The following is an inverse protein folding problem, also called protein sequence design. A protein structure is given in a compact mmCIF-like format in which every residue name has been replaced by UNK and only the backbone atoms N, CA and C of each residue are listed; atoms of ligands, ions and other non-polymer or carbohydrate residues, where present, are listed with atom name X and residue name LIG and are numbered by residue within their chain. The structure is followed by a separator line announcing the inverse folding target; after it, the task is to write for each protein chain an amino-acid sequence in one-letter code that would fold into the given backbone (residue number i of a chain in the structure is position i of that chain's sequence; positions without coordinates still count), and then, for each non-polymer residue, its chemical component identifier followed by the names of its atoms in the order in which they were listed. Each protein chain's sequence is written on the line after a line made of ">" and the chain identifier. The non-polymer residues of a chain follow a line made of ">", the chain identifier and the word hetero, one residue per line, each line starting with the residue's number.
data_IF_245675403288
#
_entry.id   IF_245675403288
#
_cell.length_a   1.000
_cell.length_b   1.000
_cell.length_c   1.000
_cell.angle_alpha   90.00
_cell.angle_beta   90.00
_cell.angle_gamma   90.00
#
_symmetry.space_group_name_H-M   'P 1'
#
loop_
_entity.id
_entity.type
_entity.pdbx_description
1 polymer ?
#
# COMPACT_ATOMS: atom_id res chain seq x y z
N UNK A 1 -6.55 -3.25 -22.71
CA UNK A 1 -7.09 -2.04 -22.93
C UNK A 1 -5.90 -1.09 -21.91
N UNK A 2 -5.51 0.26 -22.59
CA UNK A 2 -4.48 1.35 -22.32
C UNK A 2 -4.89 2.32 -21.41
N UNK A 3 -4.29 2.68 -20.64
CA UNK A 3 -4.23 3.40 -19.20
C UNK A 3 -4.44 4.56 -19.96
N UNK A 4 -6.20 5.80 -19.27
CA UNK A 4 -6.20 6.85 -19.61
C UNK A 4 -5.54 7.96 -18.40
N UNK A 5 -5.65 8.57 -19.17
CA UNK A 5 -5.15 10.19 -18.85
C UNK A 5 -5.50 10.40 -17.18
N UNK A 6 -6.98 9.83 -16.57
CA UNK A 6 -7.07 9.74 -14.92
C UNK A 6 -6.19 8.78 -14.39
N UNK A 7 -6.17 7.87 -14.96
CA UNK A 7 -5.44 6.66 -14.51
C UNK A 7 -3.64 7.26 -13.98
N UNK A 8 -2.80 8.14 -15.54
CA UNK A 8 -1.92 8.28 -15.21
C UNK A 8 -1.71 9.44 -13.95
N UNK A 9 -2.50 10.55 -13.96
CA UNK A 9 -2.94 11.47 -12.72
C UNK A 9 -3.13 10.76 -11.62
N UNK A 10 -4.01 9.70 -11.30
CA UNK A 10 -3.83 8.95 -10.02
C UNK A 10 -2.62 8.42 -9.59
N UNK A 11 -1.64 7.72 -10.85
CA UNK A 11 -0.24 6.84 -9.82
C UNK A 11 0.23 8.42 -10.11
N UNK A 12 0.59 9.50 -10.57
CA UNK A 12 1.09 10.46 -9.87
C UNK A 12 1.02 11.27 -8.92
N UNK A 13 -0.33 11.42 -8.16
CA UNK A 13 -0.94 12.27 -6.89
C UNK A 13 -0.84 10.73 -6.39
N UNK A 14 -1.40 9.84 -6.23
CA UNK A 14 -0.84 8.61 -4.98
C UNK A 14 0.63 8.44 -4.84
N UNK A 15 1.82 8.14 -6.22
CA UNK A 15 3.37 8.05 -6.04
C UNK A 15 3.27 9.12 -4.81
N UNK A 16 3.01 10.34 -5.82
CA UNK A 16 3.59 11.85 -4.80
C UNK A 16 3.38 11.77 -3.08
N UNK A 17 1.63 11.23 -3.10
CA UNK A 17 1.74 11.02 -1.30
C UNK A 17 2.42 9.80 -0.74
N UNK A 18 2.47 8.96 -1.38
CA UNK A 18 3.15 7.91 -0.94
C UNK A 18 4.73 7.69 -0.15
N UNK A 19 5.40 9.06 -1.51
CA UNK A 19 6.71 9.05 -1.04
C UNK A 19 6.80 10.73 0.06
N UNK A 20 5.98 11.19 -0.17
CA UNK A 20 5.81 12.20 0.98
C UNK A 20 5.45 11.44 2.69
N UNK A 21 4.55 10.61 2.49
CA UNK A 21 4.18 9.94 3.45
C UNK A 21 5.40 8.66 4.14
N UNK A 22 6.13 8.48 3.20
CA UNK A 22 7.59 7.81 3.68
C UNK A 22 8.40 8.66 3.77
N UNK A 23 8.92 9.74 3.57
CA UNK A 23 9.76 10.25 4.21
C UNK A 23 9.78 11.46 5.42
N UNK A 24 8.30 11.48 5.92
CA UNK A 24 7.63 12.20 6.38
C UNK A 24 7.25 11.59 7.79
N UNK A 25 6.05 11.06 7.68
CA UNK A 25 5.58 10.29 8.84
C UNK A 25 6.00 8.46 8.88
N UNK A 26 6.61 8.02 7.79
CA UNK A 26 6.81 6.50 7.73
C UNK A 26 8.43 6.77 9.24
N UNK A 27 9.21 7.42 9.01
CA UNK A 27 10.53 7.50 9.98
C UNK A 27 9.59 7.56 11.39
N UNK A 28 8.64 8.48 11.68
CA UNK A 28 8.18 8.44 13.36
C UNK A 28 7.77 7.06 13.70
N UNK A 29 7.24 5.98 13.02
CA UNK A 29 7.15 4.37 13.38
C UNK A 29 8.14 3.91 14.16
N UNK A 30 9.41 4.14 13.37
CA UNK A 30 10.74 4.02 14.33
C UNK A 30 11.14 4.61 15.20
N UNK A 31 10.64 5.93 15.53
CA UNK A 31 11.18 7.04 16.04
C UNK A 31 10.39 6.97 17.30
N UNK A 32 9.33 6.78 17.11
CA UNK A 32 8.46 6.80 18.44
C UNK A 32 8.25 5.09 19.04
N UNK A 33 7.92 4.13 18.19
CA UNK A 33 7.75 2.75 18.20
C UNK A 33 8.57 1.80 18.52
N UNK A 34 9.78 2.23 17.51
CA UNK A 34 10.87 1.18 17.26
C UNK A 34 10.56 0.74 16.07
N UNK A 35 9.21 0.65 15.55
CA UNK A 35 7.94 -0.52 14.56
C UNK A 35 8.11 0.13 13.29
N UNK A 36 7.80 -0.96 12.34
CA UNK A 36 7.51 -0.13 10.82
C UNK A 36 5.76 0.45 11.05
N UNK A 37 5.35 0.65 11.98
CA UNK A 37 3.94 0.32 11.68
C UNK A 37 3.44 1.26 10.81
N UNK A 38 3.96 2.92 10.82
CA UNK A 38 4.07 3.97 9.69
C UNK A 38 4.63 3.91 8.14
N UNK A 39 5.61 3.15 7.97
CA UNK A 39 5.62 2.59 6.37
C UNK A 39 4.84 2.11 5.65
N UNK A 40 4.35 1.18 6.44
CA UNK A 40 2.87 0.14 6.29
C UNK A 40 1.71 1.37 5.62
N UNK A 41 1.25 1.96 7.26
CA UNK A 41 -0.09 2.84 6.66
C UNK A 41 0.45 3.67 5.80
N UNK A 42 2.02 4.31 4.83
CA UNK A 42 2.11 5.08 4.05
C UNK A 42 1.94 4.65 2.93
N UNK A 43 2.00 3.25 2.71
CA UNK A 43 2.29 2.32 1.62
C UNK A 43 0.52 1.97 1.27
N UNK A 44 -0.29 1.07 2.47
CA UNK A 44 -1.28 0.91 1.91
C UNK A 44 -2.88 1.84 1.73
N UNK A 45 -2.26 3.02 2.82
CA UNK A 45 -3.65 4.01 2.72
C UNK A 45 -3.12 4.49 0.91
N UNK A 46 -1.93 4.88 0.41
CA UNK A 46 -2.02 5.21 -1.05
C UNK A 46 -2.37 4.10 -1.96
N UNK A 47 -2.09 2.93 -1.83
CA UNK A 47 -2.57 1.82 -2.72
C UNK A 47 -4.32 1.71 -2.53
N UNK A 48 -4.73 1.69 -1.58
CA UNK A 48 -6.28 1.36 -1.19
C UNK A 48 -6.78 2.77 -1.93
N UNK A 49 -6.34 4.27 -1.54
CA UNK A 49 -7.14 5.13 -2.02
C UNK A 49 -6.71 5.62 -4.11
N UNK A 50 -5.86 4.50 -4.57
CA UNK A 50 -5.00 5.22 -6.13
C UNK A 50 -6.35 3.53 -6.47
N UNK A 51 -6.25 2.61 -5.54
CA UNK A 51 -6.96 1.63 -6.55
C UNK A 51 -8.78 1.59 -6.49
N UNK A 52 -9.16 2.77 -5.44
CA UNK A 52 -10.57 3.40 -4.92
C UNK A 52 -11.06 4.37 -6.35
N UNK A 53 -9.82 5.29 -6.08
CA UNK A 53 -10.14 6.45 -7.25
C UNK A 53 -9.56 5.99 -8.88
N UNK A 54 -9.21 4.37 -9.33
CA UNK A 54 -9.04 4.49 -10.41
C UNK A 54 -9.92 3.34 -10.96
N UNK A 55 -9.69 2.09 -10.05
CA UNK A 55 -10.57 0.78 -10.38
C UNK A 55 -9.59 0.16 -11.17
N UNK A 56 -8.66 0.22 -11.73
CA UNK A 56 -7.86 0.02 -12.43
C UNK A 56 -6.56 -0.69 -12.28
N UNK A 57 -6.77 -2.15 -12.69
CA UNK A 57 -5.32 -3.32 -12.66
C UNK A 57 -4.09 -2.30 -13.04
N UNK A 58 -3.06 -2.56 -12.32
CA UNK A 58 -1.79 -2.33 -12.66
C UNK A 58 -1.48 -0.81 -12.11
N UNK A 59 -2.52 0.23 -12.12
CA UNK A 59 -2.72 1.40 -11.27
C UNK A 59 -1.59 1.51 -9.75
N UNK A 60 -1.99 0.37 -8.92
CA UNK A 60 -1.57 0.27 -7.48
C UNK A 60 -0.03 -0.14 -7.92
N UNK A 61 0.55 -1.44 -8.30
CA UNK A 61 1.36 -1.46 -8.96
C UNK A 61 2.86 -0.24 -9.26
N UNK A 62 1.88 0.63 -10.22
CA UNK A 62 2.95 1.64 -11.12
C UNK A 62 2.67 2.73 -9.55
N UNK A 63 1.63 3.08 -8.81
CA UNK A 63 1.77 3.55 -7.35
C UNK A 63 3.06 3.50 -6.62
N UNK A 64 3.27 2.02 -6.25
CA UNK A 64 4.35 1.69 -5.80
C UNK A 64 5.74 1.63 -6.29
N UNK A 65 5.76 1.36 -7.52
CA UNK A 65 6.99 1.77 -8.37
C UNK A 65 7.34 3.01 -8.75
N UNK A 66 6.69 4.11 -8.89
CA UNK A 66 7.39 5.58 -8.98
C UNK A 66 7.25 6.31 -7.82
N UNK A 67 6.29 5.35 -6.71
CA UNK A 67 6.39 6.15 -5.08
C UNK A 67 7.80 5.51 -4.57
N UNK A 68 8.27 3.95 -4.60
CA UNK A 68 9.55 3.63 -4.47
C UNK A 68 10.61 4.27 -4.83
N UNK A 69 10.54 5.34 -5.98
CA UNK A 69 11.66 5.59 -6.88
C UNK A 69 12.01 6.79 -6.14
N UNK A 70 10.78 7.81 -6.17
CA UNK A 70 10.72 8.57 -5.87
C UNK A 70 11.63 9.01 -4.04
N UNK A 71 10.96 7.81 -3.18
CA UNK A 71 11.89 7.51 -2.41
C UNK A 71 13.19 7.11 -2.13
N UNK A 72 13.47 6.30 -2.64
CA UNK A 72 15.05 5.83 -3.20
C UNK A 72 16.02 6.98 -4.22
N UNK A 73 15.38 8.01 -4.81
CA UNK A 73 15.75 9.16 -5.12
C UNK A 73 16.55 10.10 -4.04
N UNK A 74 15.75 10.15 -3.59
CA UNK A 74 16.06 11.48 -2.03
C UNK A 74 16.53 10.81 -0.82
N UNK A 75 16.05 9.57 -0.48
CA UNK A 75 16.79 8.52 0.54
C UNK A 75 17.65 7.61 0.24
N UNK A 76 18.79 7.22 -0.98
CA UNK A 76 19.02 6.05 -1.54
C UNK A 76 19.32 4.85 -0.29
N UNK A 77 19.33 5.31 0.82
CA UNK A 77 19.49 4.53 2.31
C UNK A 77 18.20 3.59 2.25
N UNK A 78 17.53 4.19 1.86
CA UNK A 78 15.88 3.54 2.39
C UNK A 78 15.62 2.17 1.50
N UNK A 79 16.90 0.88 1.52
CA UNK A 79 16.32 -0.09 0.47
C UNK A 79 14.94 -1.17 1.07
N UNK A 80 14.50 -0.75 1.88
CA UNK A 80 13.27 -1.48 2.11
C UNK A 80 12.43 -1.36 1.44
N UNK A 81 12.05 -0.40 0.28
CA UNK A 81 11.34 0.25 -0.65
C UNK A 81 10.72 -0.79 -1.54
N UNK A 82 12.13 -1.70 -1.59
CA UNK A 82 12.01 -2.69 -2.78
C UNK A 82 11.01 -3.75 -2.41
N UNK A 83 11.24 -3.65 -1.15
CA UNK A 83 10.13 -4.62 -0.40
C UNK A 83 8.50 -4.37 -0.70
N UNK A 84 8.72 -2.98 -0.10
CA UNK A 84 6.78 -2.99 -0.43
C UNK A 84 6.72 -2.33 -1.94
N UNK A 85 7.76 -2.33 -2.97
CA UNK A 85 7.25 -2.13 -4.08
C UNK A 85 6.83 -3.86 -4.62
N UNK A 86 7.84 -4.72 -4.04
CA UNK A 86 7.08 -6.31 -4.42
C UNK A 86 5.70 -6.54 -3.32
N UNK A 87 5.93 -5.87 -2.21
CA UNK A 87 3.88 -6.08 -1.55
C UNK A 87 3.27 -4.91 -2.74
N UNK A 88 3.59 -4.15 -3.34
CA UNK A 88 2.46 -3.28 -4.26
C UNK A 88 1.98 -4.00 -5.14
N UNK A 89 2.75 -5.39 -6.60
CA UNK A 89 2.79 -5.77 -7.03
C UNK A 89 1.75 -6.55 -6.55
N UNK A 90 1.94 -7.48 -5.58
CA UNK A 90 1.25 -8.09 -5.27
C UNK A 90 -0.08 -8.10 -4.68
N UNK A 91 -0.07 -6.98 -3.65
CA UNK A 91 -1.81 -6.41 -3.69
C UNK A 91 -2.51 -6.20 -4.69
N UNK A 92 -2.10 -5.47 -5.40
CA UNK A 92 -2.53 -5.21 -7.41
C UNK A 92 -3.07 -6.56 -7.81
N UNK A 93 -2.07 -7.87 -7.71
CA UNK A 93 -2.36 -9.00 -8.10
C UNK A 93 -3.77 -9.85 -7.49
N UNK A 94 -3.98 -9.38 -5.93
CA UNK A 94 -4.83 -9.91 -4.88
C UNK A 94 -6.11 -9.56 -5.20
N UNK A 95 -5.75 -7.99 -6.17
CA UNK A 95 -6.81 -6.76 -6.03
C UNK A 95 -7.96 -7.67 -7.11
N UNK A 96 -7.29 -7.76 -8.40
CA UNK A 96 -8.05 -8.82 -9.18
C UNK A 96 -8.98 -9.43 -9.10
N UNK A 97 -9.34 -10.46 -7.72
CA UNK A 97 -10.24 -11.25 -7.18
C UNK A 97 -11.43 -10.15 -6.57
N UNK A 98 -11.50 -9.13 -6.72
CA UNK A 98 -12.62 -8.23 -6.65
C UNK A 98 -12.55 -7.08 -7.98
N UNK A 99 -12.00 -7.11 -9.34
CA UNK A 99 -12.13 -6.42 -10.13
C UNK A 99 -11.31 -4.94 -9.38
N UNK A 100 -10.35 -4.78 -8.64
CA UNK A 100 -9.64 -3.69 -8.44
C UNK A 100 -10.99 -2.26 -7.56
N UNK A 101 -12.07 -3.44 -7.17
CA UNK A 101 -13.30 -2.58 -6.13
C UNK A 101 -12.98 -2.52 -4.82
N UNK A 102 -12.97 -1.37 -4.17
CA UNK A 102 -12.75 -0.94 -2.78
C UNK A 102 -13.49 -0.54 -2.25
N UNK A 103 -15.22 -0.38 -2.65
CA UNK A 103 -16.33 0.21 -2.61
C UNK A 103 -16.20 -0.45 -1.13
N UNK A 104 -17.87 -0.14 -0.03
CA UNK A 104 -17.89 -0.77 1.24
C UNK A 104 -19.10 -1.85 1.12
N UNK A 105 -18.47 -2.68 -0.20
CA UNK A 105 -19.22 -3.92 -0.21
C UNK A 105 -18.84 -5.32 0.88
N UNK A 106 -19.28 -5.77 1.47
CA UNK A 106 -18.86 -7.15 2.03
C UNK A 106 -17.54 -7.62 1.42
N UNK A 107 -17.76 -8.24 0.03
CA UNK A 107 -17.05 -9.14 -0.72
C UNK A 107 -15.57 -7.86 -0.92
N UNK A 108 -15.70 -6.63 -1.26
CA UNK A 108 -14.89 -5.93 -1.52
C UNK A 108 -14.03 -5.60 -0.52
N UNK A 109 -14.73 -5.63 0.64
CA UNK A 109 -13.89 -5.49 1.90
C UNK A 109 -13.39 -6.68 2.26
N UNK A 110 -13.35 -7.27 2.38
CA UNK A 110 -12.90 -8.80 2.78
C UNK A 110 -11.27 -9.28 2.07
N UNK A 111 -11.69 -8.48 0.64
CA UNK A 111 -10.87 -8.89 -0.43
C UNK A 111 -9.71 -7.99 -0.42
N UNK A 112 -10.23 -6.56 -0.51
CA UNK A 112 -9.15 -5.52 0.39
C UNK A 112 -8.38 -5.83 1.27
N UNK A 113 -9.31 -6.15 2.49
CA UNK A 113 -8.41 -6.59 3.89
C UNK A 113 -7.49 -7.76 3.23
N UNK A 114 -7.82 -8.64 3.07
CA UNK A 114 -6.89 -9.87 2.54
C UNK A 114 -5.81 -9.44 1.82
N UNK A 115 -5.63 -8.94 0.79
CA UNK A 115 -5.13 -8.26 -0.09
C UNK A 115 -3.91 -7.36 0.41
N UNK A 116 -4.36 -6.53 1.34
CA UNK A 116 -3.57 -5.66 2.15
C UNK A 116 -3.02 -6.42 3.25
N UNK A 117 -3.37 -7.26 4.20
CA UNK A 117 -2.50 -7.79 5.35
C UNK A 117 -1.88 -8.86 4.42
N UNK A 118 -2.53 -9.43 3.63
CA UNK A 118 -1.16 -10.39 2.79
C UNK A 118 0.20 -9.87 2.28
N UNK A 119 -0.19 -8.76 1.61
CA UNK A 119 0.71 -8.34 1.00
C UNK A 119 1.66 -7.13 2.12
N UNK A 120 1.01 -6.74 3.36
CA UNK A 120 1.93 -6.49 4.17
C UNK A 120 3.05 -7.27 4.88
N UNK A 121 2.24 -8.21 5.19
CA UNK A 121 2.73 -9.24 5.71
C UNK A 121 4.33 -9.83 4.98
N UNK A 122 4.01 -10.27 3.80
CA UNK A 122 4.54 -10.44 2.63
C UNK A 122 5.88 -9.21 3.03
N UNK A 123 5.88 -8.00 2.54
CA UNK A 123 6.78 -6.87 2.67
C UNK A 123 7.74 -7.04 3.91
N UNK A 124 6.84 -7.55 4.67
CA UNK A 124 8.27 -7.73 6.15
C UNK A 124 8.68 -8.79 6.13
N UNK A 125 8.20 -9.94 5.48
CA UNK A 125 8.55 -11.28 5.64
C UNK A 125 10.38 -10.78 4.63
N UNK A 126 10.04 -10.28 3.89
CA UNK A 126 11.32 -10.03 2.24
C UNK A 126 11.89 -8.81 3.22
N UNK A 127 11.69 -8.16 3.66
CA UNK A 127 12.07 -6.88 4.39
C UNK A 127 13.36 -7.24 5.61
N UNK A 128 12.76 -8.21 6.11
CA UNK A 128 13.04 -8.70 7.56
C UNK A 128 14.68 -9.69 6.35
N UNK A 129 14.21 -10.43 5.67
CA UNK A 129 15.47 -11.57 4.93
C UNK A 129 16.35 -10.70 4.63
N UNK A 130 15.87 -10.20 3.25
CA UNK A 130 16.53 -10.02 2.43
C UNK A 130 17.61 -8.63 2.30
N UNK A 131 16.80 -7.46 3.73
CA UNK A 131 17.65 -6.53 3.86
C UNK A 131 18.06 -5.81 4.88
N UNK A 132 17.21 -6.82 6.26
CA UNK A 132 17.88 -6.51 7.17
C UNK A 132 18.29 -7.44 7.76
N UNK A 133 19.17 -8.92 7.03
CA UNK A 133 19.81 -10.20 6.87
C UNK A 133 19.19 -11.19 8.15
N UNK A 134 18.16 -10.78 8.69
CA UNK A 134 17.67 -11.79 9.87
C UNK A 134 17.48 -13.08 9.57
N UNK A 135 16.65 -14.13 10.25
CA UNK A 135 16.43 -15.65 9.93
C UNK A 135 14.91 -15.47 9.19
N UNK A 136 14.60 -16.31 8.54
CA UNK A 136 13.43 -16.35 7.81
C UNK A 136 12.50 -16.68 8.87
N UNK A 137 12.56 -17.62 9.85
CA UNK A 137 11.65 -17.83 11.21
C UNK A 137 11.33 -15.94 11.66
N UNK A 138 12.29 -15.72 12.25
CA UNK A 138 12.25 -14.18 12.89
C UNK A 138 11.58 -12.83 12.03
N UNK A 139 11.80 -13.01 10.36
CA UNK A 139 11.00 -12.40 9.95
C UNK A 139 9.51 -12.89 9.47
N UNK A 140 9.04 -14.56 9.28
CA UNK A 140 7.65 -14.70 9.38
C UNK A 140 7.07 -14.45 10.98
N UNK A 141 7.21 -14.88 12.17
CA UNK A 141 6.92 -14.62 13.36
C UNK A 141 6.93 -13.10 14.24
N UNK A 142 8.08 -12.53 13.61
CA UNK A 142 8.25 -11.16 14.28
C UNK A 142 8.00 -10.07 13.36
N UNK A 143 8.78 -9.88 11.73
CA UNK A 143 9.02 -8.61 11.41
C UNK A 143 7.87 -8.59 10.78
N UNK A 144 7.11 -9.77 9.90
CA UNK A 144 5.80 -9.97 8.92
C UNK A 144 5.01 -9.18 10.19
N UNK A 145 4.72 -9.57 11.21
CA UNK A 145 3.62 -9.35 12.07
C UNK A 145 3.16 -7.98 11.87
N UNK A 146 4.24 -7.23 12.63
CA UNK A 146 4.62 -6.23 12.77
C UNK A 146 3.71 -5.38 11.76
N UNK A 147 4.60 -5.81 10.46
CA UNK A 147 4.04 -5.18 8.94
C UNK A 147 2.42 -5.01 8.80
N UNK A 148 1.91 -6.34 8.89
CA UNK A 148 0.98 -6.83 8.84
C UNK A 148 0.28 -5.81 9.67
N UNK A 149 0.22 -6.06 10.95
CA UNK A 149 -0.07 -4.35 11.78
C UNK A 149 -0.38 -3.24 11.85
N UNK A 150 0.74 -3.06 10.67
CA UNK A 150 1.14 -1.69 10.12
C UNK A 150 -0.14 -1.15 8.89
N UNK A 151 -0.46 -2.42 7.90
CA UNK A 151 -1.16 -2.57 7.25
C UNK A 151 -2.71 -2.38 7.24
N UNK A 152 -3.02 -3.38 8.85
CA UNK A 152 -4.45 -2.91 9.11
C UNK A 152 -4.81 -2.02 9.26
N UNK A 153 -3.57 -0.93 10.20
CA UNK A 153 -3.71 0.64 10.52
C UNK A 153 -4.06 1.43 9.17
N UNK A 154 -3.17 1.16 8.04
CA UNK A 154 -3.29 1.87 6.51
C UNK A 154 -4.77 1.58 5.95
N UNK A 155 -5.05 0.35 6.24
CA UNK A 155 -6.49 -0.33 5.75
C UNK A 155 -8.01 0.15 6.26
N UNK A 156 -7.58 0.34 8.00
CA UNK A 156 -8.68 1.00 8.58
C UNK A 156 -8.69 2.70 8.40
N UNK A 157 -7.70 3.25 8.24
CA UNK A 157 -7.86 4.84 7.54
C UNK A 157 -8.06 4.98 6.32
N UNK A 158 -7.76 3.83 5.84
CA UNK A 158 -8.31 4.00 3.94
C UNK A 158 -9.61 4.01 3.95
N UNK A 159 -10.43 2.96 4.62
CA UNK A 159 -11.19 2.36 4.70
C UNK A 159 -12.69 3.37 4.69
N UNK A 160 -12.19 4.28 5.91
CA UNK A 160 -12.50 5.85 6.76
C UNK A 160 -12.59 6.67 5.33
N UNK A 161 -11.98 7.00 5.04
CA UNK A 161 -11.53 7.92 3.95
C UNK A 161 -12.74 7.37 2.69
N UNK A 162 -12.89 6.70 2.29
CA UNK A 162 -13.10 5.96 1.22
C UNK A 162 -14.92 6.17 1.69
N UNK A 163 -15.57 5.42 2.91
CA UNK A 163 -16.31 5.60 3.42
C UNK A 163 -17.02 7.14 3.33
N UNK A 164 -15.86 8.09 3.80
CA UNK A 164 -16.49 9.65 4.21
C UNK A 164 -16.92 10.17 2.39
N UNK A 165 -16.10 9.91 1.37
CA UNK A 165 -16.20 10.55 0.24
C UNK A 165 -17.54 9.76 -0.65
N UNK A 166 -17.92 8.12 -0.46
CA UNK A 166 -19.02 7.73 -0.83
C UNK A 166 -20.41 8.39 -0.14
N UNK A 167 -20.34 8.58 1.08
CA UNK A 167 -21.51 9.46 1.85
C UNK A 167 -21.35 10.59 1.48
N UNK A 168 -20.97 11.61 1.04
CA UNK A 168 -20.37 12.73 0.36
C UNK A 168 -20.58 12.91 -1.03
N UNK A 169 -20.83 11.39 -2.12
CA UNK A 169 -21.41 11.03 -3.20
C UNK A 169 -20.16 11.40 -4.50
N UNK A 170 -19.16 11.26 -4.01
CA UNK A 170 -18.13 11.12 -4.58
C UNK A 170 -18.05 10.05 -4.84
N UNK A 171 -18.21 9.40 -6.37
CA UNK A 171 -18.34 8.13 -6.75
C UNK A 171 -16.51 7.86 -7.48
N UNK A 172 -15.52 7.27 -6.94
CA UNK A 172 -14.71 6.41 -8.00
C UNK A 172 -15.45 6.17 -8.99
N UNK A 173 -14.37 5.92 -10.14
CA UNK A 173 -14.66 5.24 -10.87
C UNK A 173 -15.02 3.60 -10.97
N UNK A 174 -16.28 3.29 -12.05
CA UNK A 174 -16.78 1.91 -11.77
C UNK A 174 -15.38 1.15 -12.47
N UNK A 175 -14.95 0.28 -11.71
CA UNK A 175 -14.57 -0.68 -12.10
C UNK A 175 -15.51 -1.50 -13.63
N UNK A 176 -14.48 -1.32 -14.76
CA UNK A 176 -15.08 -2.01 -16.28
C UNK A 176 -14.64 -3.46 -16.44
#
# INVERSE_FOLDING_TARGET
>A
MGLRTLDIATIAIFSALWAVLNLTVGPLGFTIFKLPIFCDLSVYLTLLLATWASGRRYVPSMVGLVGALIVLTLRPASTQMFGFLASAVLFDALMTLCNHDVRLKPLNVAVSSIATVVSAYFAGVIIGVVFMGRSLEWAFIVWGVWHLVGGLVGLAVALLVVGFLEKAGVKGPRSV
#
